data_IF_726797882172
#
_entry.id   IF_726797882172
#
_cell.length_a   1.000
_cell.length_b   1.000
_cell.length_c   1.000
_cell.angle_alpha   90.00
_cell.angle_beta   90.00
_cell.angle_gamma   90.00
#
_symmetry.space_group_name_H-M   'P 1'
#
loop_
_entity.id
_entity.type
_entity.pdbx_description
1 polymer ?
#
# COMPACT_ATOMS: atom_id res chain seq x y z
N UNK A 1 -15.77 -22.30 -70.24
CA UNK A 1 -15.04 -20.94 -69.65
C UNK A 1 -15.73 -20.44 -68.63
N UNK A 2 -15.36 -20.32 -67.86
CA UNK A 2 -15.89 -19.14 -66.55
C UNK A 2 -15.17 -19.62 -65.59
N UNK A 3 -14.80 -18.11 -65.70
CA UNK A 3 -13.34 -17.67 -64.36
C UNK A 3 -14.16 -17.89 -62.88
N UNK A 4 -13.05 -18.18 -61.95
CA UNK A 4 -13.47 -17.96 -60.81
C UNK A 4 -13.25 -16.53 -59.80
N UNK A 5 -14.41 -15.88 -59.52
CA UNK A 5 -14.18 -14.77 -58.46
C UNK A 5 -13.17 -14.42 -57.43
N UNK A 6 -12.11 -13.77 -57.26
CA UNK A 6 -11.39 -13.10 -55.97
C UNK A 6 -12.22 -12.74 -55.22
N UNK A 7 -12.20 -12.96 -54.14
CA UNK A 7 -12.92 -12.34 -52.84
C UNK A 7 -12.00 -11.23 -52.07
N UNK A 8 -11.90 -10.54 -51.99
CA UNK A 8 -10.85 -9.33 -51.70
C UNK A 8 -10.78 -9.95 -50.21
N UNK A 9 -10.37 -10.46 -49.31
CA UNK A 9 -9.76 -10.46 -47.59
C UNK A 9 -8.75 -9.12 -47.77
N UNK A 10 -9.65 -7.95 -47.38
CA UNK A 10 -9.21 -6.82 -46.58
C UNK A 10 -9.02 -7.20 -44.68
N UNK A 11 -7.93 -7.06 -44.73
CA UNK A 11 -7.61 -7.30 -42.74
C UNK A 11 -8.01 -5.84 -42.14
N UNK A 12 -8.99 -5.75 -41.28
CA UNK A 12 -9.14 -4.60 -40.41
C UNK A 12 -8.15 -4.03 -39.46
N UNK A 13 -7.80 -2.77 -40.24
CA UNK A 13 -6.74 -1.98 -39.62
C UNK A 13 -6.90 -1.88 -38.45
N UNK A 14 -5.96 -1.91 -37.18
CA UNK A 14 -6.09 -2.27 -36.04
C UNK A 14 -5.36 -0.71 -35.68
N UNK A 15 -5.87 0.71 -35.72
CA UNK A 15 -6.03 1.79 -35.18
C UNK A 15 -6.93 2.29 -34.00
N UNK A 16 -7.26 1.00 -33.07
CA UNK A 16 -8.11 1.10 -31.91
C UNK A 16 -6.74 1.41 -30.74
N UNK A 17 -6.65 2.90 -31.08
CA UNK A 17 -5.86 3.30 -29.58
C UNK A 17 -6.64 3.42 -28.44
N UNK A 18 -6.40 2.01 -27.67
CA UNK A 18 -7.29 1.84 -26.41
C UNK A 18 -6.75 2.72 -25.54
N UNK A 19 -7.62 3.90 -25.47
CA UNK A 19 -7.88 5.02 -24.51
C UNK A 19 -8.34 4.23 -23.36
N UNK A 20 -7.00 3.82 -22.63
CA UNK A 20 -7.48 3.19 -21.17
C UNK A 20 -7.62 4.06 -20.40
N UNK A 21 -9.00 4.58 -20.49
CA UNK A 21 -9.64 4.80 -19.47
C UNK A 21 -9.18 4.49 -17.84
N UNK A 22 -7.93 5.08 -17.36
CA UNK A 22 -7.93 5.04 -16.17
C UNK A 22 -8.95 5.17 -15.00
N UNK A 23 -9.98 4.08 -15.39
CA UNK A 23 -10.53 4.18 -14.23
C UNK A 23 -10.16 3.40 -13.00
N UNK A 24 -9.60 4.11 -12.15
CA UNK A 24 -9.21 4.15 -10.68
C UNK A 24 -10.25 3.17 -10.23
N UNK A 25 -9.63 1.73 -10.12
CA UNK A 25 -10.59 0.91 -9.40
C UNK A 25 -10.31 1.50 -7.71
N UNK A 26 -11.37 2.12 -7.56
CA UNK A 26 -11.91 2.60 -6.82
C UNK A 26 -12.87 1.28 -6.31
N UNK A 27 -12.99 0.75 -5.95
CA UNK A 27 -13.10 -0.90 -5.52
C UNK A 27 -12.87 -0.47 -3.48
N UNK A 28 -12.57 0.63 -3.03
CA UNK A 28 -12.62 0.87 -1.83
C UNK A 28 -12.90 2.55 -1.47
N UNK A 29 -13.68 2.78 -2.06
CA UNK A 29 -14.42 3.67 -1.61
C UNK A 29 -15.97 3.87 -1.86
N UNK A 30 -16.36 3.42 -1.05
CA UNK A 30 -18.14 4.06 -0.76
C UNK A 30 -18.36 4.50 0.92
N UNK A 31 -17.35 5.47 1.00
CA UNK A 31 -18.03 6.08 2.09
C UNK A 31 -17.24 7.64 1.82
N UNK A 32 -18.41 8.38 1.52
CA UNK A 32 -18.31 9.96 1.44
C UNK A 32 -18.04 10.17 2.76
N UNK A 33 -17.34 11.30 2.74
CA UNK A 33 -17.29 12.46 4.11
C UNK A 33 -16.70 13.92 3.49
N UNK A 34 -17.08 14.42 3.28
CA UNK A 34 -17.13 15.54 2.81
C UNK A 34 -16.34 17.09 3.34
N UNK A 35 -15.18 17.76 2.04
CA UNK A 35 -14.96 18.85 2.60
C UNK A 35 -13.98 19.27 3.63
N UNK A 36 -13.08 19.98 2.71
CA UNK A 36 -12.08 20.58 3.89
C UNK A 36 -11.02 21.14 2.26
N UNK A 37 -11.12 22.77 2.78
CA UNK A 37 -10.82 24.23 2.26
C UNK A 37 -9.13 24.19 1.95
N UNK A 38 -8.86 24.27 0.78
CA UNK A 38 -7.67 24.57 0.72
C UNK A 38 -7.29 26.07 1.32
N UNK A 39 -6.02 26.17 2.16
CA UNK A 39 -5.35 27.48 2.42
C UNK A 39 -3.82 27.55 2.00
N UNK A 40 -3.68 28.41 1.16
CA UNK A 40 -1.96 28.34 0.17
C UNK A 40 -1.09 29.38 1.37
N UNK A 41 -0.65 29.28 1.97
CA UNK A 41 0.23 30.06 2.34
C UNK A 41 2.15 29.53 2.43
N UNK A 42 2.25 30.60 1.35
CA UNK A 42 3.74 30.61 0.50
C UNK A 42 4.92 30.66 1.59
N UNK A 43 5.73 29.99 1.93
CA UNK A 43 6.92 29.84 2.54
C UNK A 43 8.47 30.58 1.81
N UNK A 44 9.45 31.38 2.14
CA UNK A 44 10.13 32.20 1.26
C UNK A 44 11.29 31.07 1.40
N UNK A 45 12.16 30.85 0.01
CA UNK A 45 13.37 30.14 -0.14
C UNK A 45 14.60 30.58 0.78
N UNK A 46 15.18 29.61 1.06
CA UNK A 46 16.82 30.09 1.62
C UNK A 46 17.21 29.33 2.54
N UNK A 47 18.05 28.20 2.06
CA UNK A 47 20.09 28.32 2.50
C UNK A 47 20.72 27.56 2.63
N UNK A 48 21.99 27.21 1.95
CA UNK A 48 22.80 26.53 1.85
C UNK A 48 23.26 25.45 2.69
N UNK A 49 23.53 23.84 1.98
CA UNK A 49 23.94 23.07 3.22
C UNK A 49 25.32 22.44 2.73
N UNK A 50 26.26 22.38 3.84
CA UNK A 50 27.77 21.99 3.77
C UNK A 50 27.21 20.72 3.80
N UNK A 51 28.75 19.92 3.13
CA UNK A 51 28.39 19.10 3.31
C UNK A 51 29.59 18.28 4.65
N UNK A 52 29.00 17.77 5.75
CA UNK A 52 29.03 17.31 6.85
C UNK A 52 29.82 15.85 6.82
N UNK A 53 30.66 15.27 6.61
CA UNK A 53 31.16 14.45 6.80
C UNK A 53 30.83 12.84 8.17
N UNK A 54 30.39 11.87 7.20
CA UNK A 54 30.21 10.29 7.81
C UNK A 54 30.31 10.43 9.45
N UNK A 55 29.69 10.37 10.56
CA UNK A 55 29.51 9.84 11.59
C UNK A 55 28.62 8.27 11.76
N UNK A 56 29.68 7.74 11.97
CA UNK A 56 29.29 6.37 12.58
C UNK A 56 28.43 6.21 13.81
N UNK A 57 27.19 6.77 13.80
CA UNK A 57 26.45 6.47 15.18
C UNK A 57 26.21 5.14 15.57
N UNK A 58 26.48 4.84 16.57
CA UNK A 58 26.26 3.25 17.21
C UNK A 58 24.58 3.39 17.16
N UNK A 59 23.88 2.67 16.19
CA UNK A 59 22.84 2.02 15.75
C UNK A 59 22.10 2.18 16.92
N UNK A 60 21.39 2.45 17.44
CA UNK A 60 19.79 2.53 18.90
C UNK A 60 18.85 1.74 17.61
N UNK A 61 18.72 0.66 18.60
CA UNK A 61 17.64 0.02 18.11
C UNK A 61 16.10 1.12 17.95
N UNK A 62 15.86 1.21 16.79
CA UNK A 62 14.37 1.93 16.22
C UNK A 62 13.48 2.03 17.49
N UNK A 63 13.11 2.82 17.50
CA UNK A 63 12.59 3.10 19.55
C UNK A 63 11.19 2.57 18.58
N UNK A 64 10.20 1.81 19.05
CA UNK A 64 8.55 1.10 18.67
C UNK A 64 7.88 2.79 18.78
N UNK A 65 7.17 2.68 17.70
CA UNK A 65 6.14 4.18 17.63
C UNK A 65 4.65 3.43 17.54
N UNK A 66 3.38 4.13 18.64
CA UNK A 66 2.75 3.94 19.15
C UNK A 66 1.65 4.56 17.82
N UNK A 67 0.48 3.41 17.49
CA UNK A 67 -0.28 4.03 16.56
C UNK A 67 -1.56 3.27 16.80
N UNK A 68 -1.95 3.56 18.22
CA UNK A 68 -3.01 3.45 19.03
C UNK A 68 -3.32 1.94 19.75
N UNK A 69 -4.11 1.14 18.84
CA UNK A 69 -3.94 -0.41 19.56
C UNK A 69 -2.94 -1.08 18.96
N UNK A 70 -1.32 -0.64 18.26
CA UNK A 70 -0.42 -1.51 18.37
C UNK A 70 0.51 -0.56 18.06
N UNK A 71 2.19 -0.68 18.28
CA UNK A 71 3.24 -0.75 17.76
C UNK A 71 3.90 -1.32 17.03
N UNK A 72 4.95 -0.34 16.67
CA UNK A 72 6.31 -1.19 15.77
C UNK A 72 7.38 -0.28 15.36
N UNK A 73 8.15 -0.78 15.12
CA UNK A 73 9.45 -0.05 14.31
C UNK A 73 9.24 0.32 13.10
N UNK A 74 9.84 1.71 12.68
CA UNK A 74 9.77 2.30 11.15
C UNK A 74 11.30 1.73 11.00
N UNK A 75 10.96 0.39 9.66
CA UNK A 75 12.13 0.08 9.09
C UNK A 75 12.87 1.08 8.66
N UNK A 76 14.46 1.05 8.43
CA UNK A 76 15.24 1.75 8.20
C UNK A 76 15.29 2.68 6.80
N UNK A 77 15.27 3.70 6.87
CA UNK A 77 15.26 4.35 5.34
C UNK A 77 13.65 4.61 5.35
N UNK A 78 12.98 4.42 6.08
CA UNK A 78 11.49 4.90 6.38
C UNK A 78 11.28 5.87 6.63
N UNK A 79 10.39 6.70 6.22
CA UNK A 79 9.67 7.94 7.04
C UNK A 79 8.41 7.89 6.92
N UNK A 80 7.70 7.96 9.18
CA UNK A 80 6.51 8.32 9.10
C UNK A 80 6.20 9.42 8.71
N UNK A 81 4.84 9.55 8.09
CA UNK A 81 4.02 10.55 7.52
C UNK A 81 3.25 10.72 8.23
N UNK A 82 2.45 12.03 8.12
CA UNK A 82 0.93 12.51 9.07
C UNK A 82 -0.08 11.12 7.57
N UNK A 83 -0.65 10.50 8.09
CA UNK A 83 -2.09 9.73 7.66
C UNK A 83 -2.73 10.57 6.44
N UNK A 84 -3.25 10.72 5.02
CA UNK A 84 -4.08 11.00 4.58
C UNK A 84 -5.74 10.68 4.86
N UNK A 85 -5.88 9.74 5.76
CA UNK A 85 -7.76 9.43 5.94
C UNK A 85 -7.59 9.08 7.30
N UNK A 86 -8.56 9.35 7.82
CA UNK A 86 -8.85 9.13 9.68
C UNK A 86 -8.73 7.92 9.90
N UNK A 87 -8.48 6.43 8.82
CA UNK A 87 -9.31 5.17 9.47
C UNK A 87 -7.40 4.58 8.87
N UNK A 88 -6.14 5.06 8.16
CA UNK A 88 -5.03 5.04 8.11
C UNK A 88 -4.53 5.54 9.67
N UNK A 89 -3.87 4.60 10.23
CA UNK A 89 -3.35 4.38 11.60
C UNK A 89 -1.47 5.04 11.34
N UNK A 90 -1.09 4.43 10.49
CA UNK A 90 -0.12 4.52 10.01
C UNK A 90 0.44 4.75 8.41
N UNK A 91 1.21 5.60 8.36
CA UNK A 91 1.98 5.66 6.83
C UNK A 91 3.05 6.51 6.65
N UNK A 92 3.82 5.19 5.82
CA UNK A 92 5.59 5.18 6.12
C UNK A 92 5.59 5.04 4.85
N UNK A 93 6.57 5.88 3.79
CA UNK A 93 7.39 6.19 2.72
C UNK A 93 8.46 6.23 2.66
N UNK A 94 9.02 5.64 1.53
CA UNK A 94 10.34 5.27 1.07
C UNK A 94 11.07 6.27 -0.33
N UNK A 95 12.25 7.01 0.56
CA UNK A 95 12.71 8.51 -0.86
C UNK A 95 11.21 9.38 -1.21
N UNK A 96 10.20 9.52 -0.15
CA UNK A 96 9.30 10.90 -0.26
C UNK A 96 8.82 11.62 1.00
N UNK A 97 8.11 12.91 0.52
CA UNK A 97 7.28 13.60 1.37
C UNK A 97 6.00 12.79 0.85
N UNK A 98 5.54 12.84 0.38
CA UNK A 98 4.30 12.36 -0.15
C UNK A 98 3.44 11.16 -0.53
N UNK A 99 2.77 10.84 -0.96
CA UNK A 99 2.41 9.72 -1.62
C UNK A 99 2.32 9.57 -3.05
N UNK A 100 2.86 10.83 -4.18
CA UNK A 100 3.08 10.61 -4.96
C UNK A 100 4.76 11.22 -5.73
N UNK A 101 5.20 11.05 -5.01
CA UNK A 101 6.74 11.49 -4.79
C UNK A 101 7.42 10.59 -4.17
N UNK A 102 6.65 9.57 -3.95
CA UNK A 102 7.11 8.34 -2.56
C UNK A 102 7.71 7.04 -3.90
N UNK A 103 9.06 6.33 -3.14
CA UNK A 103 9.29 5.23 -4.41
C UNK A 103 8.21 3.79 -3.82
N UNK A 104 8.23 4.07 -2.97
CA UNK A 104 7.35 3.29 -2.26
C UNK A 104 6.74 3.25 -0.69
N UNK A 105 5.37 2.45 -0.38
CA UNK A 105 4.39 3.49 0.70
C UNK A 105 4.03 2.71 1.01
N UNK A 106 3.45 2.03 2.92
CA UNK A 106 3.32 1.57 3.38
C UNK A 106 1.94 1.76 4.23
N UNK A 107 0.58 1.02 4.27
CA UNK A 107 -0.28 2.24 4.70
C UNK A 107 -0.87 0.97 5.60
N UNK A 108 -1.07 1.59 6.89
CA UNK A 108 -1.91 0.73 7.90
C UNK A 108 -3.02 1.43 8.06
N UNK A 109 -4.22 0.38 7.32
CA UNK A 109 -5.91 0.74 7.82
C UNK A 109 -6.36 0.19 8.90
N UNK A 110 -6.79 0.39 9.62
CA UNK A 110 -8.39 0.19 10.85
C UNK A 110 -10.12 0.47 10.51
N UNK A 111 -10.61 -0.81 10.09
CA UNK A 111 -11.40 -0.45 10.29
C UNK A 111 -12.08 -1.83 10.52
N UNK A 112 -13.99 -1.53 10.50
CA UNK A 112 -14.54 -2.76 10.76
C UNK A 112 -14.45 -3.96 9.33
N UNK A 113 -14.67 -4.80 9.49
CA UNK A 113 -14.74 -5.79 8.10
C UNK A 113 -15.50 -5.61 7.52
N UNK A 114 -15.02 -5.68 5.94
CA UNK A 114 -16.17 -5.77 4.66
C UNK A 114 -16.69 -7.51 4.71
N UNK A 115 -16.39 -8.46 4.87
CA UNK A 115 -16.32 -9.72 5.17
C UNK A 115 -15.89 -10.42 6.15
N UNK A 116 -16.73 -11.90 6.07
CA UNK A 116 -16.81 -12.11 7.75
C UNK A 116 -15.33 -12.76 8.36
N UNK A 117 -14.56 -12.79 7.18
CA UNK A 117 -12.96 -13.76 7.92
C UNK A 117 -11.74 -13.25 6.73
N UNK A 118 -10.80 -12.82 7.22
CA UNK A 118 -9.70 -12.31 6.83
C UNK A 118 -9.57 -12.55 5.30
N UNK A 119 -9.61 -14.43 5.14
CA UNK A 119 -9.13 -14.86 4.12
C UNK A 119 -9.99 -14.38 2.96
N UNK A 120 -11.62 -14.49 2.91
CA UNK A 120 -12.74 -14.54 2.55
C UNK A 120 -11.86 -12.62 1.41
N UNK A 121 -11.52 -11.92 2.66
CA UNK A 121 -11.38 -10.69 2.05
C UNK A 121 -9.89 -9.85 1.25
N UNK A 122 -8.91 -10.83 1.68
CA UNK A 122 -8.12 -11.15 0.99
C UNK A 122 -8.64 -11.69 -0.49
N UNK A 123 -9.44 -12.89 -0.80
CA UNK A 123 -9.44 -13.40 -1.94
C UNK A 123 -10.52 -12.68 -2.80
N UNK A 124 -11.09 -11.64 -2.39
CA UNK A 124 -11.84 -10.28 -2.55
C UNK A 124 -11.25 -9.70 -3.21
N UNK A 125 -10.13 -9.20 -2.33
CA UNK A 125 -9.13 -8.27 -3.22
C UNK A 125 -8.18 -8.60 -4.16
N UNK A 126 -7.79 -10.02 -3.87
CA UNK A 126 -7.06 -10.30 -5.08
C UNK A 126 -7.40 -10.73 -6.20
N UNK A 127 -8.91 -11.22 -6.50
CA UNK A 127 -9.49 -11.47 -7.23
C UNK A 127 -10.14 -9.69 -8.35
N UNK A 128 -9.89 -9.03 -7.28
CA UNK A 128 -10.58 -7.28 -8.20
C UNK A 128 -9.47 -6.68 -8.56
N UNK A 129 -7.88 -7.08 -8.53
CA UNK A 129 -6.48 -7.06 -9.01
C UNK A 129 -5.78 -7.71 -9.54
N UNK A 130 -6.14 -9.36 -9.32
CA UNK A 130 -5.25 -10.04 -10.39
C UNK A 130 -4.56 -10.64 -9.58
N UNK A 131 -4.74 -10.57 -8.32
CA UNK A 131 -3.75 -11.10 -7.08
C UNK A 131 -3.88 -12.61 -6.81
N UNK A 132 -3.09 -13.01 -6.09
CA UNK A 132 -2.88 -14.19 -5.28
C UNK A 132 -2.98 -14.31 -4.04
N UNK A 133 -3.58 -15.09 -3.46
CA UNK A 133 -3.61 -15.50 -1.41
C UNK A 133 -2.73 -16.52 -1.05
N UNK A 134 -2.10 -16.17 -0.44
CA UNK A 134 -1.20 -17.40 0.46
C UNK A 134 -2.28 -18.33 0.85
N UNK A 135 -1.51 -19.85 0.39
CA UNK A 135 -2.07 -20.66 1.71
C UNK A 135 -1.81 -20.75 3.05
N UNK A 136 -1.17 -20.71 3.11
CA UNK A 136 -0.11 -20.03 4.85
C UNK A 136 -0.36 -18.35 5.09
N UNK A 137 -1.05 -19.13 6.01
CA UNK A 137 -1.14 -18.05 7.59
C UNK A 137 0.24 -17.68 8.15
N UNK A 138 0.19 -16.23 7.97
CA UNK A 138 1.63 -15.73 8.70
C UNK A 138 1.06 -15.25 10.34
N UNK A 139 1.66 -15.36 11.33
CA UNK A 139 1.65 -15.26 12.73
C UNK A 139 2.15 -13.42 12.47
N UNK A 140 1.41 -12.82 13.52
CA UNK A 140 1.18 -11.53 13.55
C UNK A 140 1.12 -10.80 15.29
N UNK A 141 2.36 -11.38 16.07
CA UNK A 141 2.07 -11.55 17.58
C UNK A 141 1.25 -11.86 17.65
N UNK A 142 1.10 -13.16 17.79
CA UNK A 142 0.09 -14.29 18.18
C UNK A 142 -1.41 -14.59 17.54
N UNK A 143 -1.27 -13.29 16.48
CA UNK A 143 -3.05 -13.39 15.63
C UNK A 143 -2.76 -14.12 14.15
N UNK A 144 -3.27 -14.56 13.95
CA UNK A 144 -3.36 -15.05 12.50
C UNK A 144 -3.38 -13.98 11.15
N UNK A 145 -2.66 -14.16 10.56
CA UNK A 145 -2.81 -12.96 9.34
C UNK A 145 -2.93 -14.03 8.24
N UNK A 146 -3.95 -13.23 7.15
CA UNK A 146 -3.69 -13.72 5.78
C UNK A 146 -3.04 -12.79 4.51
N UNK A 147 -2.66 -13.42 4.05
CA UNK A 147 -1.38 -12.47 3.10
C UNK A 147 -1.88 -12.61 1.20
N UNK A 148 -2.49 -11.33 0.89
CA UNK A 148 -2.88 -11.12 -0.92
C UNK A 148 -1.67 -10.42 -1.16
N UNK A 149 -0.94 -11.10 -2.52
CA UNK A 149 0.28 -10.41 -3.13
C UNK A 149 -0.55 -9.99 -5.05
N UNK A 150 0.08 -9.13 -5.11
CA UNK A 150 -0.12 -8.76 -6.50
C UNK A 150 1.16 -8.27 -7.30
N UNK A 151 1.68 -8.53 -8.98
CA UNK A 151 2.46 -8.20 -9.24
C UNK A 151 2.37 -6.17 -10.35
N UNK A 152 1.70 -5.23 -9.38
CA UNK A 152 1.22 -4.16 -9.39
C UNK A 152 2.42 -3.04 -9.32
N UNK A 153 2.85 -2.46 -10.28
CA UNK A 153 4.09 -1.82 -9.90
C UNK A 153 3.16 0.25 -10.15
N UNK A 154 1.57 -0.49 -9.50
CA UNK A 154 1.31 1.48 -9.06
C UNK A 154 1.65 1.23 -7.77
N UNK A 155 1.82 2.71 -7.04
CA UNK A 155 1.20 2.76 -5.84
C UNK A 155 -0.20 2.83 -4.96
N UNK A 156 -0.77 3.21 -6.18
CA UNK A 156 -2.42 3.04 -5.50
C UNK A 156 -3.11 1.75 -5.56
N UNK A 157 -1.92 0.36 -6.02
CA UNK A 157 -2.39 -0.92 -5.72
C UNK A 157 -1.58 -1.76 -5.03
N UNK A 158 -1.86 -1.90 -3.86
CA UNK A 158 -0.41 -2.79 -2.91
C UNK A 158 0.17 -3.72 -3.92
N UNK A 159 0.96 -3.96 -3.35
CA UNK A 159 1.95 -5.38 -3.77
C UNK A 159 2.06 -6.39 -3.16
N UNK A 160 1.46 -5.78 -2.04
CA UNK A 160 1.75 -6.73 -0.41
C UNK A 160 0.10 -6.50 0.07
N UNK A 161 -0.80 -7.16 0.71
CA UNK A 161 -1.46 -6.78 1.67
C UNK A 161 -1.71 -7.84 2.64
N UNK A 162 -1.88 -7.30 3.76
CA UNK A 162 -1.22 -8.63 5.24
C UNK A 162 -2.48 -7.99 5.60
N UNK A 163 -3.86 -9.20 6.11
CA UNK A 163 -5.20 -8.62 6.66
C UNK A 163 -5.20 -9.65 7.84
N UNK A 164 -5.71 -8.87 9.34
CA UNK A 164 -5.09 -9.45 10.61
C UNK A 164 -6.76 -9.02 10.97
N UNK A 165 -7.27 -10.12 11.92
CA UNK A 165 -8.45 -9.76 12.30
C UNK A 165 -8.61 -9.98 13.99
N UNK A 166 -8.74 -9.10 14.73
CA UNK A 166 -8.69 -9.08 16.28
C UNK A 166 -9.57 -7.74 16.57
N UNK A 167 -10.18 -8.26 17.75
CA UNK A 167 -11.54 -7.52 18.66
C UNK A 167 -12.43 -6.74 17.59
N UNK A 168 -12.69 -7.36 16.74
CA UNK A 168 -14.24 -7.14 15.65
C UNK A 168 -13.85 -6.31 14.58
N UNK A 169 -12.39 -5.87 14.68
CA UNK A 169 -11.74 -4.89 13.78
C UNK A 169 -11.06 -5.85 12.57
N UNK A 170 -10.84 -5.26 11.87
CA UNK A 170 -9.57 -5.21 10.07
C UNK A 170 -8.75 -4.66 10.46
N UNK A 171 -7.38 -5.12 10.55
CA UNK A 171 -5.85 -4.46 10.09
C UNK A 171 -5.35 -4.60 8.87
N UNK A 172 -5.44 -3.80 8.24
CA UNK A 172 -4.68 -3.98 6.64
C UNK A 172 -3.53 -3.38 6.59
N UNK A 173 -2.56 -3.90 6.53
CA UNK A 173 -0.79 -3.76 6.03
C UNK A 173 -1.07 -4.04 4.77
N UNK A 174 -0.89 -2.66 3.90
CA UNK A 174 -1.05 -2.36 2.50
C UNK A 174 0.07 -2.08 2.01
N UNK A 175 1.28 -2.54 1.49
CA UNK A 175 2.71 -2.26 0.82
C UNK A 175 2.58 -2.24 -0.70
N UNK A 176 2.74 -0.68 -1.29
CA UNK A 176 3.06 -1.03 -2.90
C UNK A 176 4.52 0.33 -2.78
N UNK A 177 5.04 -0.42 -4.49
CA UNK A 177 6.12 0.75 -4.52
C UNK A 177 6.27 0.10 -5.96
N UNK A 178 7.42 1.51 -6.51
CA UNK A 178 7.72 1.00 -8.02
C UNK A 178 8.31 0.38 -8.88
N UNK A 179 8.66 0.49 -10.42
CA UNK A 179 9.06 -0.88 -10.17
C UNK A 179 10.63 -0.84 -10.01
N UNK A 180 11.41 -2.55 -9.69
CA UNK A 180 12.59 -2.41 -9.21
C UNK A 180 12.70 -1.92 -7.16
N UNK A 181 11.74 -1.15 -7.23
CA UNK A 181 11.84 -1.43 -5.36
C UNK A 181 11.27 -2.50 -4.93
N UNK A 182 12.46 -3.14 -3.76
CA UNK A 182 11.69 -4.44 -2.80
C UNK A 182 11.01 -3.82 -1.89
N UNK A 183 9.92 -3.82 -1.38
CA UNK A 183 9.26 -3.67 0.19
C UNK A 183 9.42 -4.90 1.00
N UNK A 184 10.07 -6.40 0.74
CA UNK A 184 9.78 -7.56 1.39
C UNK A 184 10.19 -7.33 2.83
N UNK A 185 11.77 -6.40 2.75
CA UNK A 185 12.26 -6.55 4.35
C UNK A 185 11.45 -5.16 5.17
N UNK A 186 10.99 -4.38 4.61
CA UNK A 186 10.41 -3.50 5.22
C UNK A 186 8.92 -4.16 5.75
N UNK A 187 8.10 -4.99 5.18
CA UNK A 187 6.86 -5.49 5.31
C UNK A 187 7.57 -6.55 6.79
N UNK A 188 8.37 -7.09 6.40
CA UNK A 188 8.96 -8.32 7.51
C UNK A 188 9.63 -7.44 9.17
N UNK A 189 10.21 -6.69 8.95
CA UNK A 189 10.89 -5.39 9.83
C UNK A 189 9.52 -5.23 10.66
N UNK A 190 8.42 -4.44 9.71
CA UNK A 190 7.39 -4.44 10.86
C UNK A 190 6.59 -5.47 11.53
N UNK A 191 6.09 -6.65 10.59
CA UNK A 191 6.06 -7.45 11.24
C UNK A 191 6.38 -8.23 12.75
N UNK A 192 7.75 -8.13 12.43
CA UNK A 192 9.06 -8.93 13.20
C UNK A 192 8.55 -7.96 14.80
N UNK A 193 8.29 -6.33 14.24
CA UNK A 193 8.32 -5.18 15.51
C UNK A 193 7.14 -4.82 16.46
N UNK A 194 6.18 -6.38 15.78
CA UNK A 194 4.80 -5.42 15.71
C UNK A 194 4.27 -6.17 17.26
N UNK A 195 3.81 -5.07 17.74
CA UNK A 195 3.33 -5.55 19.19
C UNK A 195 1.67 -4.76 19.76
N UNK A 196 0.72 -5.80 19.95
CA UNK A 196 -0.35 -5.09 19.93
C UNK A 196 -0.25 -4.70 21.33
N UNK A 197 -1.23 -3.44 21.46
CA UNK A 197 -1.89 -2.87 22.99
C UNK A 197 -2.69 -3.76 23.52
N UNK A 198 -2.41 -4.22 24.80
CA UNK A 198 -2.48 -5.31 25.37
C UNK A 198 -3.97 -4.58 26.16
N UNK A 199 -5.37 -5.45 25.44
CA UNK A 199 -6.83 -4.96 26.52
C UNK A 199 -6.66 -4.31 28.10
N UNK A 200 -6.99 -3.18 28.33
CA UNK A 200 -6.96 -2.83 29.89
C UNK A 200 -8.34 -3.01 30.01
N UNK A 201 -8.25 -4.51 30.76
CA UNK A 201 -9.20 -4.63 31.74
C UNK A 201 -9.55 -3.99 32.31
#
# INVERSE_FOLDING_TARGET
MTTPGMGNNRPPSSKDEIKVKRRSYLLLAMFCVAGCKENTDSLPAGTENSFATNSTETYKPDAAQSFGDFSFSIPKGWTAVPPDREKTKAMLLLDGTDGQNAKAMIKIDVGMPAAPTARQLAESFAKSVGGNVSSDALDFDGEEAVVATTSSNDLGTPRNMIIVYRDGKAYLLMAGATEGVDIGDAVSHIRSSWKWKQATN
#
